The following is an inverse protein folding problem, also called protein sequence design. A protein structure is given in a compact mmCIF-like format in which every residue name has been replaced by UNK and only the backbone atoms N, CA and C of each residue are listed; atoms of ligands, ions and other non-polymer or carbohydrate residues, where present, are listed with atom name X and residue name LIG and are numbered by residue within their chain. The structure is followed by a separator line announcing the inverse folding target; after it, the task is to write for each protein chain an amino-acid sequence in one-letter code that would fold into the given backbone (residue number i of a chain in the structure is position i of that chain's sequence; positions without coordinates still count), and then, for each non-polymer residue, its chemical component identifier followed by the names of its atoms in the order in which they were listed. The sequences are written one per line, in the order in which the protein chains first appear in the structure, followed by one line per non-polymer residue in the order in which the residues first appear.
data_IF_149529819819
#
_entry.id   IF_149529819819
#
_cell.length_a   1.000
_cell.length_b   1.000
_cell.length_c   1.000
_cell.angle_alpha   90.00
_cell.angle_beta   90.00
_cell.angle_gamma   90.00
#
_symmetry.space_group_name_H-M   'P 1'
#
loop_
_entity.id
_entity.type
_entity.pdbx_description
1 polymer ?
#
# COMPACT_ATOMS: atom_id res chain seq x y z
N UNK A 1 -15.96 -20.82 -4.46
CA UNK A 1 -15.72 -22.27 -3.77
C UNK A 1 -14.84 -23.28 -4.79
N UNK A 2 -14.96 -22.92 -6.36
CA UNK A 2 -14.64 -24.08 -7.51
C UNK A 2 -12.89 -23.85 -8.04
N UNK A 3 -12.30 -22.67 -7.54
CA UNK A 3 -11.19 -21.91 -8.22
C UNK A 3 -10.35 -22.46 -6.57
N UNK A 4 -10.41 -22.64 -5.53
CA UNK A 4 -9.66 -23.04 -4.13
C UNK A 4 -9.08 -25.06 -4.43
N UNK A 5 -9.85 -25.70 -4.98
CA UNK A 5 -9.51 -27.42 -5.33
C UNK A 5 -8.94 -27.30 -6.69
N UNK A 6 -8.72 -26.63 -7.60
CA UNK A 6 -7.67 -27.00 -8.59
C UNK A 6 -6.61 -26.60 -8.55
N UNK A 7 -5.71 -25.60 -7.46
CA UNK A 7 -4.46 -25.91 -6.97
C UNK A 7 -4.07 -26.82 -5.98
N UNK A 8 -5.01 -27.46 -5.40
CA UNK A 8 -4.38 -29.07 -4.31
C UNK A 8 -4.23 -29.76 -5.86
N UNK A 9 -5.33 -29.89 -6.40
CA UNK A 9 -5.43 -30.71 -7.85
C UNK A 9 -3.86 -30.46 -8.49
N UNK A 10 -2.86 -29.93 -8.87
CA UNK A 10 -1.86 -29.10 -9.95
C UNK A 10 -1.03 -29.88 -8.99
N UNK A 11 -0.77 -30.18 -7.91
CA UNK A 11 0.44 -30.43 -6.52
C UNK A 11 0.27 -31.33 -6.91
N UNK A 12 -0.71 -32.36 -7.07
CA UNK A 12 -0.45 -34.01 -7.02
C UNK A 12 -0.76 -34.41 -8.45
N UNK A 13 -0.99 -33.84 -9.75
CA UNK A 13 -0.42 -34.72 -10.78
C UNK A 13 1.41 -34.97 -10.73
N UNK A 14 2.18 -34.86 -9.88
CA UNK A 14 3.49 -34.99 -10.20
C UNK A 14 3.56 -35.81 -9.29
N UNK A 15 2.54 -36.45 -8.62
CA UNK A 15 2.82 -37.66 -7.99
C UNK A 15 2.57 -38.94 -9.12
N UNK A 16 2.00 -38.96 -10.07
CA UNK A 16 1.03 -39.97 -10.77
C UNK A 16 1.74 -41.18 -11.62
N UNK A 17 3.80 -40.43 -11.38
CA UNK A 17 4.25 -40.95 -12.82
C UNK A 17 5.49 -41.95 -11.95
N UNK A 18 5.07 -42.71 -11.16
CA UNK A 18 5.98 -43.55 -10.46
C UNK A 18 5.30 -44.51 -9.48
N UNK A 19 4.85 -45.75 -10.67
CA UNK A 19 4.18 -46.75 -10.04
C UNK A 19 5.46 -48.14 -10.20
N UNK A 20 6.22 -47.82 -9.34
CA UNK A 20 7.21 -49.40 -9.30
C UNK A 20 6.58 -49.81 -7.97
N UNK A 21 6.12 -50.79 -7.14
CA UNK A 21 6.06 -51.37 -6.06
C UNK A 21 7.45 -51.90 -5.86
N UNK A 22 7.85 -50.81 -5.03
CA UNK A 22 8.61 -50.76 -3.61
C UNK A 22 8.18 -50.63 -2.75
N UNK A 23 8.30 -51.93 -1.37
CA UNK A 23 7.44 -51.87 -0.28
C UNK A 23 7.95 -50.42 0.24
N UNK A 24 6.88 -49.62 0.40
CA UNK A 24 6.89 -48.35 1.28
C UNK A 24 7.61 -48.43 2.61
N UNK A 25 8.64 -48.10 3.04
CA UNK A 25 9.43 -48.02 4.35
C UNK A 25 8.30 -47.45 5.06
N UNK A 26 7.89 -47.48 6.95
CA UNK A 26 7.02 -46.76 7.63
C UNK A 26 7.18 -45.19 7.29
N UNK A 27 8.28 -44.52 6.72
CA UNK A 27 8.39 -43.19 6.91
C UNK A 27 7.78 -42.98 5.71
N UNK A 28 7.21 -44.02 4.43
CA UNK A 28 6.60 -42.64 3.00
C UNK A 28 5.33 -43.29 3.94
N UNK A 29 4.56 -43.90 4.53
CA UNK A 29 3.15 -44.33 4.87
C UNK A 29 2.78 -42.86 6.12
N UNK A 30 3.34 -42.65 6.96
CA UNK A 30 3.56 -41.37 7.76
C UNK A 30 3.23 -39.58 7.03
N UNK A 31 4.39 -40.05 5.68
CA UNK A 31 4.00 -38.62 5.20
C UNK A 31 2.87 -38.38 4.43
N UNK A 32 2.45 -40.32 3.42
CA UNK A 32 1.09 -40.30 2.85
C UNK A 32 -0.29 -39.88 3.31
N UNK A 33 -0.21 -40.67 4.99
CA UNK A 33 -1.09 -40.49 5.99
C UNK A 33 -1.51 -38.99 5.96
N UNK A 34 -0.34 -37.86 6.33
CA UNK A 34 -0.33 -37.04 6.65
C UNK A 34 -0.83 -35.68 4.87
N UNK A 35 -0.84 -35.99 3.90
CA UNK A 35 -1.07 -35.59 2.70
C UNK A 35 -2.45 -35.84 2.74
N UNK A 36 -2.94 -36.92 3.04
CA UNK A 36 -4.55 -37.78 2.51
C UNK A 36 -5.47 -36.75 4.23
N UNK A 37 -4.60 -36.67 5.30
CA UNK A 37 -5.25 -35.71 5.91
C UNK A 37 -5.49 -34.01 5.50
N UNK A 38 -4.49 -33.91 4.62
CA UNK A 38 -4.73 -32.19 4.03
C UNK A 38 -5.18 -32.12 2.89
N UNK A 39 -5.74 -33.17 2.24
CA UNK A 39 -6.97 -33.46 1.21
C UNK A 39 -7.90 -33.40 1.42
N UNK A 40 -8.18 -34.13 2.54
CA UNK A 40 -9.67 -34.48 3.18
C UNK A 40 -10.15 -32.82 4.08
N UNK A 41 -9.35 -31.78 4.01
CA UNK A 41 -9.65 -30.58 4.68
C UNK A 41 -9.51 -30.65 6.23
N UNK A 42 -8.84 -32.13 6.13
CA UNK A 42 -8.32 -31.85 8.09
C UNK A 42 -7.11 -31.26 7.94
N UNK A 43 -7.29 -29.88 7.94
CA UNK A 43 -5.82 -29.07 7.95
C UNK A 43 -5.15 -29.03 9.19
N UNK A 44 -5.85 -29.27 10.40
CA UNK A 44 -5.62 -29.02 11.67
C UNK A 44 -4.72 -30.24 12.61
N UNK A 45 -5.19 -31.43 12.09
CA UNK A 45 -4.45 -32.68 11.89
C UNK A 45 -3.22 -32.93 11.02
N UNK A 46 -3.44 -32.22 10.08
CA UNK A 46 -2.46 -32.80 8.91
C UNK A 46 -1.36 -31.93 9.37
N UNK A 47 -1.26 -30.25 9.66
CA UNK A 47 -0.33 -29.67 10.34
C UNK A 47 0.26 -29.94 11.53
N UNK A 48 -0.38 -30.67 12.44
CA UNK A 48 0.24 -31.20 13.41
C UNK A 48 1.44 -32.61 13.04
N UNK A 49 1.04 -33.27 12.23
CA UNK A 49 1.83 -34.46 11.49
C UNK A 49 2.83 -34.34 10.58
N UNK A 50 2.30 -32.74 9.94
CA UNK A 50 3.89 -32.73 9.05
C UNK A 50 4.81 -31.45 9.57
N UNK A 51 4.14 -31.23 10.74
CA UNK A 51 5.24 -30.47 11.74
C UNK A 51 6.44 -31.30 12.61
N UNK A 52 5.80 -32.26 12.98
CA UNK A 52 6.47 -33.36 13.69
C UNK A 52 7.51 -34.28 12.60
N UNK A 53 7.27 -34.53 11.54
CA UNK A 53 7.46 -35.08 10.79
C UNK A 53 8.90 -33.96 9.50
N UNK A 54 8.64 -32.75 9.85
CA UNK A 54 9.66 -31.83 9.49
C UNK A 54 11.01 -31.81 10.35
N UNK A 55 11.11 -32.27 11.96
CA UNK A 55 12.47 -32.19 12.73
C UNK A 55 12.37 -33.43 12.71
N UNK A 56 11.49 -34.69 12.12
CA UNK A 56 12.25 -35.91 11.95
C UNK A 56 13.99 -35.93 11.29
N UNK A 57 14.48 -36.79 11.73
CA UNK A 57 15.83 -37.44 11.24
C UNK A 57 15.28 -37.63 9.88
N UNK A 58 14.80 -38.74 10.08
CA UNK A 58 14.25 -39.76 9.29
C UNK A 58 13.60 -39.24 7.33
N UNK A 59 13.16 -37.64 7.82
CA UNK A 59 12.49 -37.13 6.58
C UNK A 59 13.92 -36.01 6.10
N UNK A 60 14.95 -36.45 6.39
CA UNK A 60 16.30 -34.93 6.00
C UNK A 60 15.75 -34.48 4.65
N UNK A 61 16.10 -36.05 4.16
CA UNK A 61 16.17 -35.28 2.01
C UNK A 61 14.71 -35.00 1.48
N UNK A 62 13.33 -35.11 2.28
CA UNK A 62 12.32 -34.49 2.40
C UNK A 62 11.99 -33.46 3.30
N UNK A 63 12.74 -33.12 3.91
CA UNK A 63 12.31 -31.71 4.61
C UNK A 63 11.66 -30.43 4.09
N UNK A 64 12.20 -30.14 2.98
CA UNK A 64 11.94 -28.91 2.35
C UNK A 64 10.75 -29.08 1.83
N UNK A 65 10.45 -30.34 1.30
CA UNK A 65 9.07 -30.36 0.58
C UNK A 65 8.07 -30.88 1.63
N UNK A 66 8.27 -31.25 2.81
CA UNK A 66 7.04 -31.12 3.90
C UNK A 66 7.18 -29.65 4.47
N UNK A 67 8.08 -29.00 4.72
CA UNK A 67 7.70 -27.25 5.12
C UNK A 67 7.24 -26.71 4.47
N UNK A 68 7.02 -27.07 3.30
CA UNK A 68 6.49 -26.11 2.08
C UNK A 68 4.80 -26.91 1.84
N UNK A 69 4.93 -28.26 2.09
CA UNK A 69 3.40 -28.53 2.41
C UNK A 69 2.75 -28.09 3.64
N UNK A 70 3.42 -28.28 4.78
CA UNK A 70 3.04 -27.52 5.81
C UNK A 70 2.98 -25.80 5.81
N UNK A 71 3.90 -25.21 5.27
CA UNK A 71 3.04 -23.58 5.02
C UNK A 71 2.23 -23.68 4.20
N UNK A 72 1.53 -24.71 2.85
CA UNK A 72 0.39 -24.33 2.09
C UNK A 72 -1.00 -24.91 3.19
N UNK A 73 -0.54 -25.84 4.09
CA UNK A 73 -1.43 -26.27 4.94
C UNK A 73 -1.73 -25.04 6.07
N UNK A 74 -0.78 -24.56 6.58
CA UNK A 74 -1.12 -23.58 7.66
C UNK A 74 -1.92 -22.48 6.65
N UNK A 75 -1.21 -21.86 5.56
CA UNK A 75 -1.98 -20.74 5.05
C UNK A 75 -3.61 -21.10 4.61
N UNK A 76 -4.06 -21.98 4.13
CA UNK A 76 -5.35 -23.00 3.86
C UNK A 76 -6.22 -22.24 5.66
N UNK A 77 -5.00 -22.62 6.25
CA UNK A 77 -6.15 -22.22 8.11
C UNK A 77 -5.93 -20.73 7.99
N UNK A 78 -6.03 -19.66 7.22
CA UNK A 78 -5.20 -18.76 7.62
C UNK A 78 -4.40 -18.19 8.61
N UNK A 79 -3.33 -19.68 9.28
CA UNK A 79 -2.51 -18.55 9.61
C UNK A 79 -1.37 -18.40 8.89
N UNK A 80 -1.44 -17.34 8.19
CA UNK A 80 -0.27 -16.31 7.12
C UNK A 80 0.92 -16.23 7.79
N UNK A 81 0.78 -15.63 8.64
CA UNK A 81 2.36 -15.43 9.39
C UNK A 81 3.21 -16.83 9.87
N UNK A 82 2.46 -18.21 10.06
CA UNK A 82 2.95 -18.77 10.31
C UNK A 82 3.51 -19.50 9.16
N UNK A 83 2.40 -19.72 8.25
CA UNK A 83 2.80 -20.04 7.12
C UNK A 83 4.21 -19.64 6.41
N UNK A 84 4.19 -18.33 6.72
CA UNK A 84 5.69 -17.18 6.28
C UNK A 84 6.38 -18.04 6.84
N UNK A 85 6.65 -18.27 7.70
CA UNK A 85 8.12 -18.83 8.47
C UNK A 85 8.67 -20.25 7.84
N UNK A 86 7.09 -21.13 7.32
CA UNK A 86 7.63 -22.35 6.44
C UNK A 86 8.37 -21.85 5.68
N UNK A 87 7.86 -21.17 4.76
CA UNK A 87 8.26 -20.88 2.85
C UNK A 87 9.86 -19.98 3.46
N UNK A 88 9.96 -19.60 4.25
CA UNK A 88 11.46 -18.74 4.42
C UNK A 88 12.16 -19.84 4.66
N UNK A 89 12.03 -20.64 5.82
CA UNK A 89 12.84 -21.95 5.90
C UNK A 89 12.75 -22.95 4.59
N UNK A 90 12.42 -22.79 3.76
CA UNK A 90 12.60 -23.45 2.72
C UNK A 90 13.14 -22.42 1.68
N UNK A 91 13.21 -21.12 1.54
CA UNK A 91 14.09 -20.09 0.70
C UNK A 91 15.45 -20.60 1.41
N UNK A 92 15.65 -20.43 2.66
CA UNK A 92 17.06 -20.55 3.20
C UNK A 92 18.04 -21.58 3.43
N UNK A 93 17.25 -22.50 2.97
CA UNK A 93 17.87 -23.82 2.96
C UNK A 93 18.56 -23.91 1.10
N UNK A 94 18.72 -22.68 0.73
CA UNK A 94 18.81 -22.43 -1.14
C UNK A 94 19.00 -23.73 -1.70
N UNK A 95 19.09 -23.67 -3.04
CA UNK A 95 19.25 -24.99 -4.12
C UNK A 95 18.37 -26.17 -4.51
N UNK A 96 17.09 -25.33 -3.71
CA UNK A 96 15.86 -26.99 -3.63
C UNK A 96 14.69 -26.42 -4.89
N UNK A 97 14.38 -27.58 -5.27
CA UNK A 97 13.23 -27.32 -6.44
C UNK A 97 11.60 -26.87 -5.84
N UNK A 98 11.52 -26.68 -4.74
CA UNK A 98 10.64 -25.73 -3.72
C UNK A 98 10.47 -24.21 -3.95
N UNK A 99 11.91 -23.63 -4.67
CA UNK A 99 11.96 -22.33 -3.70
C UNK A 99 11.26 -21.13 -4.73
N UNK A 100 11.11 -21.17 -6.02
CA UNK A 100 9.82 -20.75 -6.84
C UNK A 100 8.47 -20.86 -6.02
N UNK A 101 7.91 -21.66 -5.82
CA UNK A 101 6.81 -22.05 -5.75
C UNK A 101 6.54 -21.29 -3.74
N UNK A 102 7.61 -21.41 -2.69
CA UNK A 102 7.73 -21.15 -1.82
C UNK A 102 7.69 -19.87 -1.69
N UNK A 103 8.55 -18.68 -2.83
CA UNK A 103 8.50 -17.25 -2.89
C UNK A 103 6.93 -17.15 -2.90
N UNK A 104 6.55 -17.05 -4.15
CA UNK A 104 5.28 -16.91 -4.79
C UNK A 104 3.99 -17.21 -3.38
N UNK A 105 4.13 -18.38 -2.96
CA UNK A 105 2.89 -18.78 -1.33
C UNK A 105 3.35 -17.88 -0.36
N UNK A 106 4.82 -17.29 0.02
CA UNK A 106 5.09 -16.05 0.26
C UNK A 106 4.89 -14.92 0.23
N UNK A 107 4.92 -14.46 -1.40
CA UNK A 107 3.74 -13.08 -1.57
C UNK A 107 2.58 -13.43 -1.08
N UNK A 108 1.75 -14.44 -1.60
CA UNK A 108 0.38 -14.29 -1.24
C UNK A 108 0.20 -14.07 0.25
N UNK A 109 0.84 -14.70 1.39
CA UNK A 109 0.96 -14.45 2.56
C UNK A 109 1.05 -12.96 3.25
N UNK A 110 2.16 -12.60 2.51
CA UNK A 110 2.59 -11.32 2.74
C UNK A 110 1.35 -9.98 2.20
N UNK A 111 0.77 -10.64 1.28
CA UNK A 111 -0.71 -9.36 0.94
C UNK A 111 -1.61 -9.56 1.77
N UNK A 112 -1.64 -11.37 2.04
CA UNK A 112 -2.80 -11.39 3.46
C UNK A 112 -2.45 -10.43 4.40
N UNK A 113 -1.55 -10.48 4.84
CA UNK A 113 -0.73 -10.14 6.19
C UNK A 113 -0.90 -8.32 6.09
N UNK A 114 -0.58 -8.02 4.78
CA UNK A 114 -0.37 -6.64 5.03
C UNK A 114 0.79 -6.18 5.96
N UNK A 115 2.20 -7.32 5.40
CA UNK A 115 3.27 -7.02 5.81
C UNK A 115 3.70 -7.91 4.81
N UNK A 116 5.07 -6.77 4.17
CA UNK A 116 6.17 -7.78 3.21
C UNK A 116 7.12 -7.75 3.79
N UNK A 117 7.69 -7.49 5.10
CA UNK A 117 8.89 -7.82 5.97
C UNK A 117 9.77 -8.81 5.72
N UNK A 118 9.13 -10.08 6.09
CA UNK A 118 9.50 -11.26 5.50
C UNK A 118 9.72 -11.61 3.91
N UNK A 119 8.43 -11.43 3.15
CA UNK A 119 8.98 -11.39 1.73
C UNK A 119 10.51 -10.32 1.60
N UNK A 120 10.66 -9.12 1.95
CA UNK A 120 11.29 -8.51 1.59
C UNK A 120 13.20 -9.01 1.99
N UNK A 121 13.10 -10.08 3.20
CA UNK A 121 13.89 -10.77 3.72
C UNK A 121 13.84 -12.18 3.00
N UNK A 122 13.51 -12.73 2.15
CA UNK A 122 13.05 -14.04 1.10
C UNK A 122 13.56 -13.21 -0.24
N UNK A 123 13.38 -11.53 -1.05
CA UNK A 123 13.62 -11.53 -2.23
C UNK A 123 15.19 -11.63 -2.07
N UNK A 124 15.58 -10.43 -1.17
CA UNK A 124 17.29 -9.89 -1.48
C UNK A 124 17.87 -10.91 -1.53
N UNK A 125 17.67 -12.57 -1.13
CA UNK A 125 18.43 -13.71 -1.47
C UNK A 125 18.24 -14.46 -2.70
N UNK A 126 17.65 -14.16 -3.49
CA UNK A 126 16.81 -14.55 -4.94
C UNK A 126 17.15 -14.25 -6.07
N UNK A 127 17.49 -14.51 -7.31
CA UNK A 127 18.03 -14.13 -8.67
C UNK A 127 16.15 -14.01 -9.22
N UNK A 128 15.88 -13.04 -9.30
CA UNK A 128 13.88 -12.77 -10.13
C UNK A 128 14.58 -14.12 -11.30
N UNK A 129 15.44 -13.50 -12.41
CA UNK A 129 15.57 -14.81 -13.95
C UNK A 129 15.31 -15.65 -13.89
N UNK A 130 15.14 -16.57 -12.41
CA UNK A 130 15.05 -18.01 -12.25
C UNK A 130 13.55 -18.50 -12.13
N UNK A 131 12.71 -17.30 -12.34
CA UNK A 131 11.36 -17.20 -11.57
C UNK A 131 10.60 -17.43 -13.33
N UNK A 132 9.74 -18.11 -12.94
CA UNK A 132 8.61 -18.17 -14.31
C UNK A 132 8.08 -16.67 -14.89
N UNK A 133 7.42 -16.34 -15.65
CA UNK A 133 7.25 -15.12 -16.33
C UNK A 133 6.05 -14.84 -15.62
N UNK A 134 5.61 -15.85 -15.21
CA UNK A 134 3.85 -15.33 -14.73
C UNK A 134 4.27 -14.14 -13.54
N UNK A 135 5.12 -14.62 -12.46
CA UNK A 135 5.66 -13.99 -11.62
C UNK A 135 6.78 -12.97 -11.54
N UNK A 136 7.28 -12.71 -12.39
CA UNK A 136 8.02 -11.51 -12.32
C UNK A 136 7.87 -10.22 -12.25
N UNK A 137 6.52 -9.65 -12.37
CA UNK A 137 5.97 -8.68 -12.67
C UNK A 137 5.66 -8.30 -11.56
N UNK A 138 5.24 -9.11 -10.49
CA UNK A 138 4.95 -8.84 -9.07
C UNK A 138 6.17 -9.50 -8.29
N UNK A 139 7.20 -9.94 -8.80
CA UNK A 139 8.40 -9.37 -7.89
C UNK A 139 9.14 -8.79 -8.07
N UNK A 140 9.51 -8.11 -9.40
CA UNK A 140 9.53 -6.75 -9.79
C UNK A 140 9.53 -5.45 -8.99
N UNK A 141 8.31 -5.56 -8.72
CA UNK A 141 7.23 -4.82 -7.94
C UNK A 141 7.53 -4.74 -6.42
N UNK A 142 7.27 -5.83 -5.70
CA UNK A 142 8.46 -6.05 -4.45
C UNK A 142 9.40 -5.45 -4.30
N UNK A 143 10.55 -6.26 -5.47
CA UNK A 143 11.75 -5.43 -5.27
C UNK A 143 12.21 -4.15 -4.97
N UNK A 144 10.93 -3.55 -5.83
CA UNK A 144 11.24 -2.57 -6.20
C UNK A 144 10.73 -1.36 -5.03
N UNK A 145 9.57 -1.79 -4.07
CA UNK A 145 9.24 -1.31 -2.85
C UNK A 145 10.06 -2.12 -1.81
N UNK A 146 10.99 -2.67 -2.32
CA UNK A 146 11.52 -2.64 -1.06
C UNK A 146 13.16 -2.14 -1.07
N UNK A 147 13.54 -1.38 -2.05
CA UNK A 147 14.61 -0.67 -2.92
C UNK A 147 13.61 0.79 -1.96
N UNK A 148 12.77 0.92 -2.56
CA UNK A 148 12.45 2.72 -2.32
C UNK A 148 12.08 2.68 -0.66
N UNK A 149 12.07 1.60 0.26
CA UNK A 149 12.36 1.87 1.80
C UNK A 149 13.53 1.76 2.02
N UNK A 150 14.52 1.08 1.79
CA UNK A 150 16.10 1.23 2.03
C UNK A 150 16.65 2.42 1.00
N UNK A 151 16.04 3.65 0.30
CA UNK A 151 16.22 4.41 0.04
C UNK A 151 17.43 4.40 -1.24
N UNK A 152 17.10 3.05 -1.80
CA UNK A 152 18.05 2.63 -3.24
C UNK A 152 16.90 3.15 -4.21
N UNK A 153 16.79 4.30 -4.23
CA UNK A 153 16.22 5.07 -5.01
C UNK A 153 16.14 4.72 -6.70
N UNK A 154 17.24 4.94 -7.49
CA UNK A 154 17.46 4.71 -8.72
C UNK A 154 17.16 3.02 -8.78
N UNK A 155 18.03 2.06 -8.24
CA UNK A 155 17.38 0.56 -8.30
C UNK A 155 16.45 0.37 -8.16
N UNK A 156 15.35 1.05 -7.31
CA UNK A 156 14.00 1.13 -7.29
C UNK A 156 13.14 1.21 -8.48
N UNK A 157 13.57 2.64 -9.48
CA UNK A 157 12.92 3.19 -10.20
C UNK A 157 13.07 1.56 -11.33
N UNK A 158 14.47 1.16 -11.29
CA UNK A 158 14.72 0.15 -12.43
C UNK A 158 14.07 -1.21 -12.20
N UNK A 159 13.88 -1.76 -10.96
CA UNK A 159 13.07 -2.69 -10.58
C UNK A 159 11.41 -2.28 -10.93
N UNK A 160 11.29 -0.98 -10.60
CA UNK A 160 9.37 -0.87 -11.43
C UNK A 160 9.72 -0.65 -12.73
N UNK A 161 10.52 -0.30 -13.66
CA UNK A 161 10.56 -0.28 -15.02
C UNK A 161 10.15 -1.74 -15.71
N UNK A 162 10.90 -2.48 -15.08
CA UNK A 162 10.89 -4.16 -15.87
C UNK A 162 9.53 -5.09 -15.61
N UNK A 163 8.38 -4.20 -14.90
CA UNK A 163 7.37 -4.22 -14.54
C UNK A 163 6.49 -3.78 -16.22
N UNK A 164 6.05 -4.97 -16.57
CA UNK A 164 5.49 -5.23 -17.98
C UNK A 164 4.33 -4.79 -18.17
N UNK A 165 4.27 -3.94 -18.89
CA UNK A 165 2.68 -2.89 -19.70
C UNK A 165 1.63 -4.08 -19.54
N UNK A 166 1.39 -5.58 -19.69
CA UNK A 166 0.08 -6.09 -19.94
C UNK A 166 -0.36 -6.31 -18.22
N UNK A 167 0.72 -6.40 -17.34
CA UNK A 167 0.45 -6.23 -15.66
C UNK A 167 -0.66 -5.68 -15.54
N UNK A 168 -1.42 -5.65 -14.08
CA UNK A 168 -2.65 -5.27 -13.69
C UNK A 168 -1.46 -4.29 -12.32
N UNK A 169 -0.16 -4.86 -12.25
CA UNK A 169 0.20 -4.22 -11.51
C UNK A 169 1.20 -2.73 -12.02
N UNK A 170 1.28 -2.91 -13.48
CA UNK A 170 1.78 -1.68 -14.25
C UNK A 170 1.47 -0.06 -13.90
N UNK A 171 0.47 0.15 -13.58
CA UNK A 171 0.13 1.88 -13.04
C UNK A 171 0.27 2.14 -11.83
N UNK A 172 0.88 0.98 -10.94
CA UNK A 172 1.35 1.27 -9.43
C UNK A 172 3.26 1.40 -10.13
N UNK A 173 3.33 0.43 -10.93
CA UNK A 173 4.57 0.70 -10.74
C UNK A 173 4.94 1.54 -11.70
N UNK A 174 4.58 1.92 -12.69
CA UNK A 174 4.84 2.98 -13.49
C UNK A 174 4.76 4.62 -12.36
N UNK A 175 3.94 4.54 -11.23
CA UNK A 175 3.58 5.70 -10.33
C UNK A 175 4.80 6.05 -9.48
N UNK A 176 5.00 4.45 -8.48
CA UNK A 176 6.24 4.11 -8.02
C UNK A 176 7.76 4.88 -8.85
N UNK A 177 7.52 3.80 -9.83
CA UNK A 177 9.04 4.85 -10.58
C UNK A 177 9.34 6.33 -10.62
N UNK A 178 8.07 6.93 -10.92
CA UNK A 178 8.26 8.45 -11.13
C UNK A 178 8.51 8.80 -9.55
N UNK A 179 8.07 8.31 -8.49
CA UNK A 179 8.37 8.65 -7.19
C UNK A 179 9.69 8.49 -6.76
N UNK A 180 10.17 7.31 -7.03
CA UNK A 180 11.68 6.72 -7.11
C UNK A 180 12.47 8.10 -7.79
N UNK A 181 12.52 7.92 -9.06
CA UNK A 181 13.24 8.91 -9.43
C UNK A 181 13.40 10.63 -8.87
N UNK A 182 11.99 10.74 -8.53
CA UNK A 182 12.07 12.05 -8.09
C UNK A 182 12.65 12.01 -6.23
N UNK A 183 12.80 10.99 -5.81
CA UNK A 183 13.60 10.98 -4.86
C UNK A 183 14.74 10.72 -5.02
N UNK A 184 14.86 10.31 -6.19
CA UNK A 184 16.89 10.24 -6.50
C UNK A 184 17.11 11.78 -6.92
N UNK A 185 16.56 12.72 -7.04
CA UNK A 185 17.00 14.12 -7.27
C UNK A 185 16.77 14.47 -9.16
N UNK A 186 16.24 12.77 -9.35
CA UNK A 186 16.17 12.77 -11.57
C UNK A 186 14.62 13.14 -11.49
N UNK A 187 14.53 14.23 -11.23
CA UNK A 187 13.28 15.10 -11.77
C UNK A 187 12.63 14.81 -12.99
N UNK A 188 13.64 14.66 -14.33
CA UNK A 188 12.95 15.10 -16.00
C UNK A 188 12.62 13.38 -15.97
N UNK A 189 13.38 12.24 -15.76
CA UNK A 189 13.09 11.16 -15.65
C UNK A 189 11.61 10.78 -15.06
N UNK A 190 11.73 10.83 -13.78
CA UNK A 190 10.32 11.36 -12.85
C UNK A 190 9.07 11.88 -13.34
N UNK A 191 9.27 13.16 -14.14
CA UNK A 191 8.22 13.61 -15.12
C UNK A 191 8.13 12.70 -16.55
N UNK A 192 8.84 11.99 -17.09
CA UNK A 192 9.01 11.47 -17.93
C UNK A 192 8.20 10.01 -18.20
N UNK A 193 8.12 9.38 -16.62
CA UNK A 193 7.36 8.08 -16.02
C UNK A 193 6.32 8.79 -15.40
N UNK A 194 5.63 9.72 -15.15
CA UNK A 194 4.47 10.43 -14.94
C UNK A 194 3.63 10.11 -16.10
N UNK A 195 4.03 11.30 -17.52
CA UNK A 195 3.78 11.00 -18.41
C UNK A 195 3.76 10.01 -18.97
N UNK A 196 4.19 8.82 -19.38
CA UNK A 196 4.02 7.54 -19.91
C UNK A 196 2.55 6.91 -19.13
N UNK A 197 2.45 7.23 -17.86
CA UNK A 197 1.17 6.94 -17.10
C UNK A 197 0.40 7.64 -17.59
N UNK A 198 -0.10 8.70 -17.65
CA UNK A 198 -0.90 9.86 -17.60
C UNK A 198 -1.28 9.82 -19.59
N UNK A 199 -0.59 9.52 -20.23
CA UNK A 199 -0.61 9.14 -21.90
C UNK A 199 -1.14 7.81 -21.76
N UNK A 200 -0.99 6.50 -21.15
CA UNK A 200 -1.05 5.22 -21.65
C UNK A 200 -2.26 4.77 -22.02
N UNK A 201 -2.63 3.94 -23.17
CA UNK A 201 -3.65 3.32 -23.48
C UNK A 201 -3.57 1.69 -23.21
N UNK A 202 -2.58 1.86 -22.18
CA UNK A 202 -2.57 0.15 -21.65
C UNK A 202 -3.83 -0.55 -21.79
N UNK A 203 -3.77 -1.86 -22.60
CA UNK A 203 -4.69 -2.61 -22.41
C UNK A 203 -5.14 -2.93 -20.70
N UNK A 204 -4.46 -2.89 -20.15
CA UNK A 204 -5.02 -2.79 -18.54
C UNK A 204 -5.75 -2.10 -18.26
N UNK A 205 -6.67 -2.04 -17.10
CA UNK A 205 -7.28 -0.62 -17.10
C UNK A 205 -6.63 0.13 -16.21
N UNK A 206 -5.97 1.01 -16.72
CA UNK A 206 -5.49 2.15 -15.58
C UNK A 206 -6.63 3.07 -15.57
N UNK A 207 -6.96 3.31 -14.05
CA UNK A 207 -8.28 3.88 -13.81
C UNK A 207 -7.76 4.90 -13.82
N UNK A 208 -8.88 6.29 -14.24
CA UNK A 208 -8.39 7.82 -13.63
C UNK A 208 -7.90 8.12 -12.60
N UNK A 209 -8.18 7.01 -11.48
CA UNK A 209 -7.15 7.46 -9.54
C UNK A 209 -5.78 7.35 -10.06
N UNK A 210 -5.13 6.51 -10.72
CA UNK A 210 -3.81 6.06 -11.11
C UNK A 210 -3.18 7.37 -12.02
N UNK A 211 -3.95 7.96 -12.91
CA UNK A 211 -3.81 9.10 -13.72
C UNK A 211 -3.71 10.46 -13.11
N UNK A 212 -4.64 10.56 -11.93
CA UNK A 212 -4.79 11.79 -11.54
C UNK A 212 -3.12 11.79 -10.30
N UNK A 213 -3.17 10.67 -9.69
CA UNK A 213 -2.33 10.44 -8.81
C UNK A 213 -0.70 10.81 -9.67
N UNK A 214 -1.13 10.02 -10.92
CA UNK A 214 0.87 10.86 -12.08
C UNK A 214 0.51 11.97 -12.35
N UNK A 215 -0.57 12.93 -12.52
CA UNK A 215 -0.65 14.90 -12.65
C UNK A 215 -0.74 14.76 -11.61
N UNK A 216 -0.69 14.50 -10.36
CA UNK A 216 -0.16 15.02 -8.98
C UNK A 216 1.18 14.90 -8.54
N UNK A 217 2.09 14.13 -8.90
CA UNK A 217 2.85 13.54 -8.63
C UNK A 217 3.99 14.21 -9.65
N UNK A 218 3.70 14.71 -11.25
CA UNK A 218 4.55 15.36 -11.89
C UNK A 218 4.42 17.12 -11.18
N UNK A 219 3.38 17.28 -11.26
CA UNK A 219 3.13 18.63 -10.45
C UNK A 219 3.88 19.28 -9.35
N UNK A 220 4.13 18.27 -8.25
CA UNK A 220 4.95 18.80 -7.32
C UNK A 220 6.24 18.74 -7.82
N UNK A 221 7.10 17.48 -8.68
CA UNK A 221 7.99 17.26 -9.12
C UNK A 221 8.61 18.97 -10.27
N UNK A 222 7.47 19.16 -10.95
CA UNK A 222 7.93 20.37 -11.53
C UNK A 222 7.79 21.58 -10.71
N UNK A 223 7.12 21.12 -9.83
CA UNK A 223 7.32 23.01 -8.61
C UNK A 223 8.33 22.63 -7.61
N UNK A 224 9.03 21.28 -7.69
CA UNK A 224 10.67 21.26 -6.93
C UNK A 224 11.40 21.68 -7.84
N UNK A 225 11.40 21.62 -8.94
CA UNK A 225 12.37 22.28 -10.16
C UNK A 225 12.38 23.85 -10.87
N UNK A 226 11.17 24.34 -9.62
CA UNK A 226 10.91 25.36 -9.58
C UNK A 226 10.21 26.08 -11.07
N UNK A 227 10.07 25.07 -12.24
CA UNK A 227 9.36 25.11 -13.04
C UNK A 227 7.58 25.70 -12.74
N UNK A 228 7.45 26.76 -11.97
CA UNK A 228 5.76 27.13 -11.48
C UNK A 228 4.69 26.95 -12.27
N UNK A 229 5.05 27.54 -13.91
CA UNK A 229 3.78 27.52 -14.22
C UNK A 229 3.96 26.06 -14.73
N UNK A 230 4.39 25.60 -15.32
CA UNK A 230 4.13 23.89 -16.08
C UNK A 230 3.83 23.59 -14.76
N UNK A 231 4.15 23.72 -13.20
CA UNK A 231 3.15 23.07 -12.08
C UNK A 231 1.87 23.29 -11.63
N UNK A 232 1.92 24.44 -12.18
CA UNK A 232 0.26 25.36 -12.05
C UNK A 232 -0.51 24.56 -13.80
N UNK A 233 -0.48 24.65 -14.82
CA UNK A 233 -1.02 23.91 -16.24
C UNK A 233 -1.13 22.60 -15.55
N UNK A 234 0.10 22.17 -15.10
CA UNK A 234 -0.35 20.23 -14.89
C UNK A 234 -1.69 20.32 -13.63
N UNK A 235 -1.23 21.04 -12.52
CA UNK A 235 -2.61 20.84 -11.58
C UNK A 235 -4.21 21.75 -11.95
N UNK A 236 -3.93 22.27 -13.63
CA UNK A 236 -5.34 22.45 -14.05
C UNK A 236 -5.71 21.38 -14.61
N UNK A 237 -5.27 20.50 -14.91
CA UNK A 237 -5.57 19.35 -15.87
C UNK A 237 -6.35 18.23 -15.25
N UNK A 238 -5.74 18.43 -13.18
CA UNK A 238 -6.86 17.56 -12.71
C UNK A 238 -8.44 17.45 -12.68
N UNK A 239 -8.98 16.06 -12.64
CA UNK A 239 -10.37 16.50 -12.95
C UNK A 239 -10.92 16.69 -11.89
N UNK A 240 -11.99 17.96 -11.67
CA UNK A 240 -13.15 18.52 -10.41
C UNK A 240 -13.39 17.79 -10.02
N UNK A 241 -13.76 16.95 -10.01
CA UNK A 241 -14.82 15.55 -8.97
C UNK A 241 -13.96 14.73 -8.75
N UNK A 242 -12.33 14.84 -9.10
CA UNK A 242 -11.51 13.78 -7.89
C UNK A 242 -11.20 14.02 -6.65
N UNK A 243 -11.06 12.85 -6.06
CA UNK A 243 -10.60 12.91 -4.56
C UNK A 243 -9.87 14.38 -4.18
N UNK A 244 -8.78 14.05 -5.17
CA UNK A 244 -7.49 15.05 -5.02
C UNK A 244 -7.94 16.58 -5.20
N UNK A 245 -8.88 16.87 -5.69
CA UNK A 245 -9.26 18.24 -6.16
C UNK A 245 -9.15 19.31 -5.18
N UNK A 246 -9.11 19.23 -3.69
CA UNK A 246 -9.13 20.13 -2.60
C UNK A 246 -7.72 20.39 -2.74
N UNK A 247 -6.68 19.27 -2.50
CA UNK A 247 -5.08 19.19 -2.67
C UNK A 247 -4.12 19.53 -3.74
N UNK A 248 -5.32 19.66 -4.93
CA UNK A 248 -4.97 20.63 -6.61
C UNK A 248 -4.78 21.86 -5.95
N UNK A 249 -5.99 22.54 -5.51
CA UNK A 249 -6.48 23.45 -5.29
C UNK A 249 -5.38 24.05 -4.37
N UNK A 250 -5.18 23.53 -3.03
CA UNK A 250 -4.17 23.86 -2.46
C UNK A 250 -2.43 23.69 -2.88
N UNK A 251 -2.13 22.75 -3.35
CA UNK A 251 -0.80 22.61 -4.10
C UNK A 251 -0.57 23.46 -4.69
N UNK A 252 -1.31 23.98 -6.01
CA UNK A 252 -1.23 24.55 -6.93
C UNK A 252 -1.28 26.21 -6.56
N UNK A 253 -1.90 26.73 -5.48
CA UNK A 253 -1.90 27.97 -4.66
C UNK A 253 -0.55 28.15 -4.40
N UNK A 254 0.36 27.21 -3.63
CA UNK A 254 1.95 27.66 -3.80
C UNK A 254 2.52 27.66 -4.75
N UNK A 255 2.43 27.33 -5.99
CA UNK A 255 2.90 27.70 -7.26
C UNK A 255 2.71 28.88 -7.68
N UNK A 256 1.36 29.21 -7.61
CA UNK A 256 1.10 30.72 -7.66
C UNK A 256 1.90 31.69 -6.71
N UNK A 257 2.05 31.76 -5.85
CA UNK A 257 2.53 32.47 -4.55
C UNK A 257 4.22 32.61 -5.40
N UNK A 258 4.47 30.90 -5.40
CA UNK A 258 6.02 31.35 -6.00
C UNK A 258 6.16 31.88 -7.37
N UNK A 259 4.90 31.75 -7.86
CA UNK A 259 5.34 32.86 -9.48
C UNK A 259 4.68 34.44 -9.36
N UNK A 260 4.39 34.85 -8.03
CA UNK A 260 3.75 36.22 -8.09
C UNK A 260 2.49 36.05 -8.61
N UNK A 261 1.10 34.72 -8.83
CA UNK A 261 0.13 34.56 -9.17
C UNK A 261 -0.64 35.09 -7.99
N UNK A 262 -0.88 36.06 -7.09
CA UNK A 262 -1.48 36.21 -5.76
C UNK A 262 -2.91 36.34 -5.92
N UNK A 263 -3.40 36.55 -6.93
CA UNK A 263 -5.13 37.05 -7.23
C UNK A 263 -5.21 35.48 -7.78
N UNK A 264 -4.86 35.01 -8.51
CA UNK A 264 -5.12 33.44 -8.59
C UNK A 264 -5.32 32.26 -7.36
N UNK A 265 -4.14 32.75 -6.87
CA UNK A 265 -3.46 31.92 -5.36
C UNK A 265 -4.88 32.12 -4.23
N UNK A 266 -5.65 33.42 -4.36
CA UNK A 266 -6.51 34.05 -3.59
C UNK A 266 -7.98 33.31 -4.44
N UNK A 267 -8.51 33.25 -5.34
CA UNK A 267 -9.37 32.42 -6.06
C UNK A 267 -9.22 31.01 -5.59
N UNK A 268 -8.35 30.08 -5.48
CA UNK A 268 -8.18 28.69 -5.07
C UNK A 268 -8.86 28.67 -3.46
N UNK A 269 -7.76 29.64 -2.51
CA UNK A 269 -8.20 30.13 -1.22
C UNK A 269 -9.58 30.20 -1.03
N UNK A 270 -10.31 31.33 -1.49
CA UNK A 270 -11.58 31.39 -1.22
C UNK A 270 -12.48 29.83 -1.83
N UNK A 271 -12.08 29.08 -2.33
CA UNK A 271 -12.47 28.43 -3.08
C UNK A 271 -12.53 27.06 -2.12
N UNK A 272 -11.16 26.82 -1.23
CA UNK A 272 -10.92 26.02 -0.08
C UNK A 272 -11.54 26.60 0.76
N UNK A 273 -12.21 27.72 1.03
CA UNK A 273 -12.78 28.09 2.01
C UNK A 273 -14.08 28.15 2.15
N UNK A 274 -14.63 27.63 1.15
CA UNK A 274 -16.30 27.68 0.53
C UNK A 274 -16.83 26.53 1.90
N UNK A 275 -18.17 26.56 2.41
CA UNK A 275 -18.86 26.14 2.97
C UNK A 275 -18.57 24.34 2.31
N UNK A 276 -18.25 24.23 1.10
CA UNK A 276 -18.10 22.82 0.07
C UNK A 276 -17.04 22.00 0.80
N UNK A 277 -16.35 22.86 1.15
CA UNK A 277 -14.55 21.96 2.05
C UNK A 277 -14.55 22.25 3.55
N UNK A 278 -16.04 22.85 4.18
CA UNK A 278 -15.46 22.91 5.70
C UNK A 278 -15.33 21.84 6.41
N UNK A 279 -15.08 20.54 5.86
CA UNK A 279 -14.58 19.35 6.82
C UNK A 279 -13.25 18.97 6.44
N UNK A 280 -12.93 19.85 5.69
CA UNK A 280 -11.24 19.15 5.00
C UNK A 280 -10.61 20.06 6.36
N UNK A 281 -9.15 19.19 6.78
CA UNK A 281 -8.40 19.88 7.74
C UNK A 281 -7.13 20.70 6.98
N UNK A 282 -7.24 21.86 6.55
CA UNK A 282 -6.58 22.56 5.62
C UNK A 282 -6.00 23.91 7.23
N UNK A 283 -5.76 24.18 8.00
CA UNK A 283 -5.33 24.65 7.92
C UNK A 283 -4.23 26.25 7.51
N UNK A 284 -3.14 25.65 7.20
CA UNK A 284 -2.41 26.18 6.13
C UNK A 284 -2.82 27.12 5.14
N UNK A 285 -4.19 26.64 4.68
CA UNK A 285 -4.59 27.61 3.82
C UNK A 285 -4.95 28.75 4.37
N UNK A 286 -5.46 28.68 5.44
CA UNK A 286 -5.54 30.05 6.10
C UNK A 286 -4.47 30.92 6.01
N UNK A 287 -3.55 30.52 6.59
CA UNK A 287 -2.09 31.01 6.90
C UNK A 287 -1.72 31.34 5.26
N UNK A 288 -1.51 30.85 5.07
CA UNK A 288 -1.42 31.02 3.57
C UNK A 288 -1.67 32.28 2.63
N UNK A 289 -3.70 31.97 2.67
CA UNK A 289 -4.28 33.27 2.55
C UNK A 289 -3.69 34.56 3.16
N UNK A 290 -3.58 34.53 4.57
CA UNK A 290 -3.23 35.93 5.20
C UNK A 290 -2.08 36.09 4.64
N UNK A 291 -0.79 35.78 4.46
CA UNK A 291 0.32 35.98 3.67
C UNK A 291 -0.08 36.83 2.18
N UNK A 292 -0.39 35.89 1.69
CA UNK A 292 -1.22 36.48 0.67
C UNK A 292 -1.31 38.00 0.64
N UNK A 293 -2.31 38.02 1.37
CA UNK A 293 -3.17 39.88 2.10
C UNK A 293 -1.97 40.40 2.74
N UNK A 294 -0.80 39.98 2.97
CA UNK A 294 0.42 40.55 3.59
C UNK A 294 0.79 41.48 2.26
N UNK A 295 1.44 40.88 1.62
CA UNK A 295 2.28 40.75 -0.18
C UNK A 295 1.74 41.43 -0.52
N UNK A 296 0.26 41.75 -0.76
CA UNK A 296 -0.67 42.76 -1.36
C UNK A 296 -0.99 43.78 -0.65
N UNK A 297 -0.77 44.37 0.74
CA UNK A 297 -0.84 45.44 1.76
C UNK A 297 -2.11 45.48 1.69
N UNK A 298 -3.13 44.23 2.23
CA UNK A 298 -4.34 44.11 2.51
C UNK A 298 -4.62 44.11 3.70
N UNK A 299 -4.13 44.70 4.92
CA UNK A 299 -4.20 44.29 6.36
C UNK A 299 -5.41 43.95 6.39
N UNK A 300 -6.53 44.79 6.57
CA UNK A 300 -7.39 44.35 6.66
C UNK A 300 -7.90 43.22 6.55
N UNK A 301 -7.90 42.51 5.60
CA UNK A 301 -8.28 41.33 5.04
C UNK A 301 -7.55 40.45 5.64
N UNK A 302 -6.47 40.42 6.05
CA UNK A 302 -5.54 39.59 6.33
C UNK A 302 -5.63 39.35 7.87
N UNK A 303 -6.33 40.20 9.04
CA UNK A 303 -6.63 40.24 9.97
C UNK A 303 -7.71 39.85 9.88
N UNK A 304 -9.10 39.91 9.24
CA UNK A 304 -10.26 38.98 9.14
C UNK A 304 -9.94 37.38 9.10
N UNK A 305 -8.88 37.46 7.89
CA UNK A 305 -8.69 35.54 7.94
C UNK A 305 -7.69 35.09 9.11
N UNK A 306 -7.38 36.15 10.07
CA UNK A 306 -6.50 35.66 11.15
C UNK A 306 -7.73 34.87 12.15
N UNK A 307 -8.73 36.04 12.08
CA UNK A 307 -9.51 36.16 13.11
C UNK A 307 -10.56 34.91 12.99
N UNK A 308 -10.81 34.75 11.75
CA UNK A 308 -11.32 33.05 11.16
C UNK A 308 -10.41 32.14 11.62
N UNK A 309 -9.32 31.94 11.15
CA UNK A 309 -8.44 30.67 11.74
C UNK A 309 -8.73 30.47 13.37
N UNK A 310 -8.45 31.37 14.12
CA UNK A 310 -8.87 31.54 15.14
C UNK A 310 -9.97 30.86 15.87
N UNK A 311 -10.95 31.45 15.59
CA UNK A 311 -12.00 31.06 15.53
C UNK A 311 -12.82 29.59 14.76
N UNK A 312 -11.80 28.99 13.93
CA UNK A 312 -11.68 27.49 13.60
C UNK A 312 -11.29 26.50 14.21
N UNK A 313 -9.68 26.95 14.42
CA UNK A 313 -8.65 26.36 15.19
C UNK A 313 -8.58 26.25 16.67
N UNK A 314 -9.34 27.36 17.15
CA UNK A 314 -9.00 27.33 18.54
C UNK A 314 -9.30 25.95 19.73
N UNK A 315 -11.31 25.69 18.93
CA UNK A 315 -11.90 24.81 19.62
C UNK A 315 -10.94 23.57 19.29
N UNK A 316 -10.77 23.16 18.09
CA UNK A 316 -9.97 22.06 17.52
C UNK A 316 -8.66 21.79 18.36
N UNK A 317 -7.84 22.63 18.59
CA UNK A 317 -6.67 22.51 19.24
C UNK A 317 -7.12 21.94 20.75
N UNK A 318 -7.89 22.91 21.02
CA UNK A 318 -8.16 22.39 23.02
C UNK A 318 -8.84 20.97 22.65
N UNK A 319 -10.05 20.76 22.00
CA UNK A 319 -10.46 19.21 21.83
C UNK A 319 -9.44 18.20 22.09
N UNK A 320 -8.26 18.39 20.47
CA UNK A 320 -7.11 17.45 20.87
C UNK A 320 -6.14 17.50 22.12
N UNK A 321 -6.25 18.20 22.96
CA UNK A 321 -5.47 18.57 24.30
C UNK A 321 -6.24 17.44 24.82
N UNK A 322 -7.06 18.22 25.39
CA UNK A 322 -8.08 17.16 26.23
C UNK A 322 -8.15 15.99 25.69
N UNK A 323 -8.08 15.10 24.68
CA UNK A 323 -8.16 13.70 24.26
C UNK A 323 -6.68 13.02 24.73
N UNK A 324 -5.70 13.93 24.34
CA UNK A 324 -4.22 13.63 24.70
C UNK A 324 -4.40 13.28 26.30
N UNK A 325 -4.93 14.33 27.11
CA UNK A 325 -4.44 14.49 28.46
C UNK A 325 -5.67 12.74 28.71
N UNK A 326 -6.54 12.22 28.13
CA UNK A 326 -7.46 11.50 28.49
C UNK A 326 -7.35 10.27 27.75
N UNK A 327 -5.92 9.56 26.76
CA UNK A 327 -5.31 8.70 26.68
C UNK A 327 -5.80 6.95 27.41
N UNK A 328 -6.73 7.37 27.92
CA UNK A 328 -6.80 5.41 29.11
C UNK A 328 -7.82 4.35 28.41
N UNK A 329 -8.20 4.81 27.58
CA UNK A 329 -9.12 3.86 26.37
C UNK A 329 -8.54 3.74 24.87
N UNK A 330 -8.02 2.91 24.70
CA UNK A 330 -7.66 3.21 22.77
C UNK A 330 -8.61 2.68 22.58
N UNK A 331 -9.41 1.48 22.72
CA UNK A 331 -10.77 0.46 22.23
C UNK A 331 -11.78 1.78 21.43
N UNK A 332 -11.83 2.64 22.26
CA UNK A 332 -12.82 3.93 22.29
C UNK A 332 -12.32 4.57 20.73
N UNK A 333 -11.22 5.28 20.76
CA UNK A 333 -10.43 5.47 19.33
C UNK A 333 -10.63 4.66 18.25
N UNK A 334 -10.51 3.56 18.40
CA UNK A 334 -10.53 2.58 17.51
C UNK A 334 -11.67 2.21 16.66
N UNK A 335 -12.31 2.05 18.00
CA UNK A 335 -14.02 1.66 17.49
C UNK A 335 -14.60 3.52 16.56
N UNK A 336 -14.64 4.67 17.22
CA UNK A 336 -14.94 5.07 16.64
C UNK A 336 -14.37 5.57 15.16
N UNK A 337 -12.90 5.49 14.97
CA UNK A 337 -12.41 5.51 13.24
C UNK A 337 -13.09 4.37 12.86
N UNK A 338 -13.33 3.14 13.07
CA UNK A 338 -14.29 1.61 12.82
C UNK A 338 -15.58 2.38 11.96
N UNK A 339 -15.64 3.06 12.95
CA UNK A 339 -17.39 3.69 12.44
C UNK A 339 -17.38 4.68 11.10
N UNK A 340 -16.52 5.72 11.64
CA UNK A 340 -15.79 6.39 10.63
C UNK A 340 -15.56 6.07 9.20
N UNK A 341 -15.07 5.15 9.20
CA UNK A 341 -14.35 4.24 7.75
C UNK A 341 -15.11 3.30 7.29
N UNK A 342 -16.80 3.25 8.24
CA UNK A 342 -17.50 2.37 7.61
C UNK A 342 -18.61 3.75 7.08
N UNK A 343 -18.78 4.51 7.57
CA UNK A 343 -19.71 5.56 6.87
C UNK A 343 -19.09 6.68 5.98
N UNK A 344 -17.94 6.48 5.54
CA UNK A 344 -17.22 7.47 4.37
C UNK A 344 -17.73 6.89 3.05
N UNK A 345 -18.64 6.15 3.37
CA UNK A 345 -19.49 5.20 2.10
C UNK A 345 -20.58 5.60 2.09
N UNK A 346 -21.61 6.73 2.97
CA UNK A 346 -23.03 6.61 2.59
C UNK A 346 -23.37 8.18 3.23
N UNK A 347 -22.74 8.48 4.77
CA UNK A 347 -23.03 9.89 5.28
C UNK A 347 -22.13 10.35 6.35
N UNK A 348 -21.71 11.67 6.63
CA UNK A 348 -21.35 12.11 7.82
C UNK A 348 -22.05 12.08 8.93
N UNK A 349 -21.39 11.86 9.89
CA UNK A 349 -21.93 11.36 11.44
C UNK A 349 -23.10 12.17 11.49
N UNK A 350 -23.89 12.11 12.64
CA UNK A 350 -25.04 13.36 12.98
C UNK A 350 -24.71 14.42 13.40
N UNK A 351 -23.73 13.58 14.92
CA UNK A 351 -23.39 14.00 15.90
C UNK A 351 -21.65 14.25 16.02
N UNK A 352 -21.43 15.01 15.29
CA UNK A 352 -20.17 15.73 15.46
C UNK A 352 -19.45 16.03 16.78
N UNK A 353 -19.92 16.61 17.55
CA UNK A 353 -19.61 17.20 18.63
C UNK A 353 -18.91 16.47 19.87
N UNK A 354 -19.91 14.86 19.55
CA UNK A 354 -19.30 14.06 20.62
C UNK A 354 -18.72 13.02 20.08
N UNK A 355 -17.95 13.43 19.67
CA UNK A 355 -16.70 13.03 19.21
C UNK A 355 -15.36 12.85 19.75
N UNK A 356 -14.92 11.85 19.75
CA UNK A 356 -13.42 12.04 21.11
C UNK A 356 -12.42 12.71 20.60
N UNK A 357 -12.19 12.76 19.34
CA UNK A 357 -11.16 13.42 18.32
C UNK A 357 -12.40 14.36 17.39
N UNK A 358 -12.12 16.09 16.74
CA UNK A 358 -12.58 16.60 16.09
C UNK A 358 -12.74 15.89 14.71
N UNK A 359 -13.87 16.04 14.06
CA UNK A 359 -14.44 15.27 12.95
C UNK A 359 -13.22 15.70 12.35
N UNK A 360 -12.65 16.60 11.48
CA UNK A 360 -11.92 17.27 10.54
C UNK A 360 -10.65 16.65 10.51
N UNK A 361 -10.52 16.29 11.79
CA UNK A 361 -9.00 15.78 12.00
C UNK A 361 -9.01 14.32 11.95
N UNK A 362 -9.80 13.82 12.65
CA UNK A 362 -10.26 12.23 12.13
C UNK A 362 -10.36 12.06 10.60
N UNK A 363 -11.20 12.14 10.05
CA UNK A 363 -10.97 12.39 8.66
C UNK A 363 -9.80 12.47 7.89
N UNK A 364 -8.69 13.70 8.04
CA UNK A 364 -7.28 13.95 7.94
C UNK A 364 -6.51 12.42 7.80
N UNK A 365 -6.73 11.98 9.48
CA UNK A 365 -6.03 10.59 9.82
C UNK A 365 -6.48 9.56 9.22
N UNK A 366 -7.78 9.11 8.79
CA UNK A 366 -8.41 7.95 8.41
C UNK A 366 -7.77 8.24 6.75
N UNK A 367 -7.29 8.98 6.21
CA UNK A 367 -6.76 9.26 4.51
C UNK A 367 -5.38 9.02 4.41
N UNK A 368 -4.41 9.09 6.03
CA UNK A 368 -3.10 9.06 5.81
C UNK A 368 -2.96 7.13 5.85
N UNK A 369 -2.29 6.65 4.51
CA UNK A 369 -1.75 5.17 3.86
C UNK A 369 -0.83 4.57 5.36
N UNK A 370 -0.81 4.64 5.85
CA UNK A 370 0.70 4.36 6.77
C UNK A 370 -1.21 3.75 8.30
N UNK A 371 -1.43 5.26 8.26
CA UNK A 371 -2.93 4.59 9.38
C UNK A 371 -3.49 3.72 8.58
N UNK A 372 -4.05 3.80 7.84
CA UNK A 372 -4.93 2.85 7.18
C UNK A 372 -4.36 1.11 6.68
N UNK A 373 -3.22 1.16 6.63
CA UNK A 373 -2.42 0.00 6.65
C UNK A 373 -2.79 -0.74 7.87
N UNK A 374 -2.02 0.32 8.75
CA UNK A 374 -1.87 -0.37 10.18
C UNK A 374 -3.72 -0.83 11.10
N UNK A 375 -4.35 -0.13 10.43
CA UNK A 375 -6.32 -0.12 10.99
C UNK A 375 -6.83 -1.27 10.28
N UNK A 376 -6.22 -1.69 8.68
CA UNK A 376 -6.76 -2.85 8.52
C UNK A 376 -6.11 -4.18 8.45
N UNK A 377 -4.48 -4.59 9.03
CA UNK A 377 -3.71 -4.97 9.75
C UNK A 377 -4.32 -5.55 11.30
N UNK A 378 -4.75 -4.47 12.11
CA UNK A 378 -5.38 -4.87 13.23
C UNK A 378 -6.54 -5.50 13.36
N UNK A 379 -7.64 -4.69 12.01
CA UNK A 379 -8.57 -5.37 12.01
C UNK A 379 -8.58 -6.96 11.36
N UNK A 380 -7.65 -7.66 10.86
CA UNK A 380 -7.81 -8.65 10.19
C UNK A 380 -6.75 -9.53 10.93
N UNK A 381 -6.75 -9.22 12.41
CA UNK A 381 -6.13 -10.13 13.77
C UNK A 381 -6.92 -10.08 14.24
#
# INVERSE_FOLDING_TARGET
MKRITLSIILILSVFSAQTGVAQSSGADRDLADALTLAKAGKYAEASKRLFQLSYSPRFRDKRMQIKYILGMTLHQMKLNQVAAFQFIGVIKEGNNRYIKQALEKLSLAADALGDDTLLNYAISRINVEEFPRVHRDMLHFRIGEYQMRNKQFVAAAESFERVSRGSNLYAGAKYQQGLAYAEAGQGDRAVAAFDELIQSRARAPINDKAKVAAMMGKARVLYQKKNWDAAIETYREVPRDSEYWHDTLFESSWAMLRSGRFCSALSNFHSLHSAFYEDFYLPESLLLRSIVYLYICKYDEMDKVLTLFGKIYKPVYAQINKTLDNVDKPDRYFNMINDMMKLQKKEAPTDRMSMPIPYIVAQKITREADFQNSFQYIRKL
#
